data_IF_949233655715
#
_entry.id   IF_949233655715
#
_cell.length_a   1.000
_cell.length_b   1.000
_cell.length_c   1.000
_cell.angle_alpha   90.00
_cell.angle_beta   90.00
_cell.angle_gamma   90.00
#
_symmetry.space_group_name_H-M   'P 1'
#
loop_
_entity.id
_entity.type
_entity.pdbx_description
1 polymer ?
#
# COMPACT_ATOMS: atom_id res chain seq x y z
N UNK A 1 89.98 -60.49 -42.01
CA UNK A 1 89.24 -59.92 -40.64
C UNK A 1 88.25 -59.19 -40.76
N UNK A 2 86.99 -59.19 -40.43
CA UNK A 2 86.38 -59.34 -39.45
C UNK A 2 85.85 -57.81 -39.28
N UNK A 3 85.34 -56.88 -39.76
CA UNK A 3 83.57 -57.04 -39.32
C UNK A 3 83.19 -56.31 -38.25
N UNK A 4 81.76 -55.55 -38.06
CA UNK A 4 80.36 -55.54 -37.57
C UNK A 4 80.46 -54.11 -37.16
N UNK A 5 79.56 -53.20 -37.03
CA UNK A 5 78.31 -52.93 -36.64
C UNK A 5 78.43 -52.36 -35.19
N UNK A 6 77.93 -51.12 -35.27
CA UNK A 6 76.21 -50.75 -34.26
C UNK A 6 76.74 -50.30 -33.12
N UNK A 7 76.66 -48.68 -32.67
CA UNK A 7 74.63 -49.00 -32.18
C UNK A 7 74.27 -47.30 -31.62
N UNK A 8 73.28 -47.11 -31.59
CA UNK A 8 72.88 -45.84 -31.57
C UNK A 8 73.17 -45.12 -30.43
N UNK A 9 73.00 -43.64 -30.23
CA UNK A 9 72.18 -43.08 -28.81
C UNK A 9 70.95 -41.73 -29.75
N UNK A 10 70.10 -42.15 -29.04
CA UNK A 10 69.30 -41.47 -29.74
C UNK A 10 69.06 -39.92 -28.80
N UNK A 11 68.90 -38.53 -29.44
CA UNK A 11 68.91 -37.15 -28.75
C UNK A 11 67.56 -36.59 -28.97
N UNK A 12 66.58 -36.90 -28.19
CA UNK A 12 65.49 -36.35 -27.92
C UNK A 12 65.12 -34.63 -27.79
N UNK A 13 64.50 -34.11 -29.28
CA UNK A 13 64.17 -32.80 -29.01
C UNK A 13 63.17 -31.89 -27.84
N UNK A 14 64.40 -30.75 -26.98
CA UNK A 14 63.12 -30.28 -26.46
C UNK A 14 62.50 -29.34 -27.09
N UNK A 15 60.81 -29.79 -27.26
CA UNK A 15 59.87 -28.52 -27.78
C UNK A 15 59.27 -28.01 -25.95
N UNK A 16 59.08 -26.65 -26.22
CA UNK A 16 58.47 -25.58 -25.27
C UNK A 16 56.98 -25.98 -25.30
N UNK A 17 56.61 -26.13 -24.29
CA UNK A 17 55.38 -25.70 -23.79
C UNK A 17 55.41 -25.17 -23.11
N UNK A 18 54.20 -24.05 -24.25
CA UNK A 18 53.36 -22.52 -24.02
C UNK A 18 52.89 -22.73 -22.89
N UNK A 19 52.76 -22.15 -21.49
CA UNK A 19 51.86 -21.71 -20.24
C UNK A 19 50.95 -20.86 -20.75
N UNK A 20 49.94 -21.45 -21.31
CA UNK A 20 47.99 -20.70 -21.90
C UNK A 20 47.94 -20.61 -20.14
N UNK A 21 47.92 -19.63 -18.94
CA UNK A 21 47.10 -18.65 -18.46
C UNK A 21 46.79 -17.66 -18.93
N UNK A 22 45.91 -17.89 -19.32
CA UNK A 22 44.62 -16.67 -19.69
C UNK A 22 42.64 -17.06 -19.69
N UNK A 23 42.40 -17.70 -18.43
CA UNK A 23 41.30 -17.97 -18.43
C UNK A 23 40.40 -18.17 -16.91
N UNK A 24 39.69 -17.36 -16.51
CA UNK A 24 38.91 -16.91 -15.05
C UNK A 24 39.63 -16.03 -14.39
N UNK A 25 40.09 -14.63 -14.82
CA UNK A 25 39.44 -13.55 -13.50
C UNK A 25 38.47 -12.79 -13.94
N UNK A 26 37.43 -12.26 -12.93
CA UNK A 26 36.53 -11.38 -13.16
C UNK A 26 35.71 -11.54 -13.62
N UNK A 27 34.61 -12.69 -12.17
CA UNK A 27 32.73 -12.41 -12.70
C UNK A 27 32.71 -10.98 -12.16
N UNK A 28 32.10 -10.31 -13.29
CA UNK A 28 32.00 -8.63 -13.37
C UNK A 28 30.38 -9.48 -12.65
N UNK A 29 30.46 -8.63 -11.23
CA UNK A 29 28.90 -8.43 -10.61
C UNK A 29 29.29 -6.33 -11.19
N UNK A 30 28.62 -6.67 -12.66
CA UNK A 30 28.29 -5.38 -13.20
C UNK A 30 26.49 -5.24 -12.24
N UNK A 31 26.82 -4.50 -11.31
CA UNK A 31 25.58 -4.25 -10.73
C UNK A 31 24.76 -3.56 -12.26
N UNK A 32 23.11 -4.37 -12.00
CA UNK A 32 22.46 -4.48 -13.08
C UNK A 32 22.05 -2.82 -13.35
N UNK A 33 22.57 -1.95 -14.57
CA UNK A 33 21.89 -0.38 -14.59
C UNK A 33 20.81 -0.69 -14.19
N UNK A 34 20.11 0.74 -13.88
CA UNK A 34 18.46 1.18 -13.87
C UNK A 34 17.87 0.50 -15.41
N UNK A 35 17.07 0.25 -15.19
CA UNK A 35 15.93 -0.54 -16.36
C UNK A 35 16.21 0.86 -17.68
N UNK A 36 16.14 0.67 -18.72
CA UNK A 36 15.92 2.02 -20.02
C UNK A 36 14.33 2.16 -20.17
N UNK A 37 13.86 1.24 -19.70
CA UNK A 37 12.25 0.93 -19.87
C UNK A 37 11.17 0.31 -19.07
N UNK A 38 10.12 0.75 -18.22
CA UNK A 38 9.58 -0.02 -17.53
C UNK A 38 8.41 -0.72 -18.52
N UNK A 39 8.93 -2.18 -18.21
CA UNK A 39 7.82 -3.37 -19.17
C UNK A 39 7.46 -4.54 -18.18
N UNK A 40 8.55 -4.88 -17.22
CA UNK A 40 7.07 -5.56 -16.10
C UNK A 40 7.67 -4.72 -14.71
N UNK A 41 6.00 -4.93 -14.45
CA UNK A 41 5.82 -4.29 -13.10
C UNK A 41 5.00 -5.16 -12.28
N UNK A 42 5.63 -5.45 -11.45
CA UNK A 42 5.32 -6.50 -10.01
C UNK A 42 3.73 -5.30 -9.16
N UNK A 43 2.57 -5.38 -8.76
CA UNK A 43 2.15 -4.53 -7.27
C UNK A 43 2.06 -5.90 -6.20
N UNK A 44 2.57 -5.23 -5.45
CA UNK A 44 2.28 -6.04 -3.56
C UNK A 44 1.29 -5.39 -2.95
N UNK A 45 0.06 -6.12 -2.57
CA UNK A 45 -0.88 -5.47 -1.93
C UNK A 45 -0.60 -6.40 -0.52
N UNK A 46 -1.85 -5.37 0.44
CA UNK A 46 -1.68 -6.53 1.60
C UNK A 46 -2.63 -7.27 1.65
N UNK A 47 -4.08 -7.34 1.16
CA UNK A 47 -4.78 -8.42 0.95
C UNK A 47 -5.92 -7.97 0.25
N UNK A 48 -6.12 -9.22 -0.98
CA UNK A 48 -6.49 -8.80 -1.89
C UNK A 48 -8.58 -8.85 -2.16
N UNK A 49 -8.54 -9.37 -0.34
CA UNK A 49 -9.95 -9.37 -0.16
C UNK A 49 -10.95 -8.04 0.16
N UNK A 50 -9.83 -6.96 0.18
CA UNK A 50 -10.48 -6.05 0.53
C UNK A 50 -10.31 -5.15 -1.08
N UNK A 51 -11.51 -4.48 -0.87
CA UNK A 51 -12.05 -4.07 -2.26
C UNK A 51 -10.81 -2.77 -2.58
N UNK A 52 -10.51 -1.88 -2.03
CA UNK A 52 -9.62 -0.89 -2.17
C UNK A 52 -8.04 -1.61 -3.00
N UNK A 53 -8.07 -2.91 -2.43
CA UNK A 53 -6.66 -3.46 -3.59
C UNK A 53 -6.90 -3.95 -4.56
N UNK A 54 -8.56 -4.53 -4.93
CA UNK A 54 -8.83 -4.98 -6.45
C UNK A 54 -9.11 -4.05 -7.16
N UNK A 55 -9.69 -2.61 -6.48
CA UNK A 55 -9.03 -1.09 -7.41
C UNK A 55 -7.56 -0.31 -8.06
N UNK A 56 -7.09 -1.06 -7.09
CA UNK A 56 -5.68 -0.81 -6.79
C UNK A 56 -4.94 -1.37 -8.24
N UNK A 57 -4.93 -3.07 -7.79
CA UNK A 57 -5.02 -4.19 -8.93
C UNK A 57 -5.14 -3.76 -10.41
N UNK A 58 -6.88 -3.19 -11.13
CA UNK A 58 -7.23 -2.70 -11.52
C UNK A 58 -6.83 -1.30 -12.48
N UNK A 59 -6.04 -0.54 -11.58
CA UNK A 59 -5.65 0.76 -11.65
C UNK A 59 -4.67 0.45 -12.22
N UNK A 60 -3.41 -0.20 -11.88
CA UNK A 60 -2.14 -0.75 -12.07
C UNK A 60 -2.21 -1.30 -13.17
N UNK A 61 -3.00 -2.49 -13.83
CA UNK A 61 -3.10 -3.02 -14.49
C UNK A 61 -3.57 -2.26 -16.17
N UNK A 62 -4.29 -0.70 -15.79
CA UNK A 62 -4.86 0.33 -16.82
C UNK A 62 -3.22 0.99 -17.20
N UNK A 63 -2.72 1.03 -15.75
CA UNK A 63 -1.62 2.01 -15.89
C UNK A 63 -0.02 0.87 -16.57
N UNK A 64 0.00 -0.07 -16.57
CA UNK A 64 0.72 -0.99 -17.34
C UNK A 64 0.68 -0.91 -18.62
N UNK A 65 -0.87 -1.12 -19.19
CA UNK A 65 -1.04 -1.26 -20.45
C UNK A 65 -0.49 0.11 -21.22
N UNK A 66 -0.98 1.11 -21.01
CA UNK A 66 -0.94 2.57 -21.14
C UNK A 66 0.67 2.64 -21.70
N UNK A 67 1.37 1.81 -21.20
CA UNK A 67 2.84 2.35 -21.28
C UNK A 67 3.38 1.33 -21.94
N UNK A 68 2.52 -0.01 -22.73
CA UNK A 68 2.99 -1.30 -23.44
C UNK A 68 3.71 -2.23 -22.30
N UNK A 69 3.23 -2.41 -20.66
CA UNK A 69 4.11 -3.15 -19.94
C UNK A 69 3.13 -4.17 -19.74
N UNK A 70 3.70 -5.35 -18.70
CA UNK A 70 2.90 -6.08 -18.26
C UNK A 70 3.07 -5.73 -17.19
N UNK A 71 1.74 -6.29 -15.76
CA UNK A 71 1.72 -6.28 -14.76
C UNK A 71 1.48 -7.81 -13.90
N UNK A 72 1.74 -7.97 -12.59
CA UNK A 72 1.51 -9.37 -12.24
C UNK A 72 0.93 -8.69 -10.66
N UNK A 73 0.21 -8.94 -10.34
CA UNK A 73 0.07 -8.91 -8.56
C UNK A 73 -0.08 -9.54 -7.58
N UNK A 74 0.70 -9.45 -6.69
CA UNK A 74 0.45 -10.82 -5.59
C UNK A 74 -0.34 -10.16 -4.05
N UNK A 75 -0.54 -11.17 -3.60
CA UNK A 75 -1.43 -10.75 -2.02
C UNK A 75 -0.25 -11.38 -1.12
N UNK A 76 -0.23 -10.46 -0.20
CA UNK A 76 0.65 -11.01 0.63
C UNK A 76 -0.21 -11.68 2.02
N UNK A 77 -1.84 -11.42 1.94
CA UNK A 77 -2.75 -12.23 2.56
C UNK A 77 -1.82 -11.43 4.04
N UNK A 78 -1.56 -10.42 4.46
CA UNK A 78 -1.42 -9.63 5.43
C UNK A 78 0.36 -10.34 6.37
N UNK A 79 0.52 -10.98 5.53
CA UNK A 79 2.39 -11.63 6.09
C UNK A 79 3.48 -11.10 5.42
N UNK A 80 4.12 -10.94 6.44
CA UNK A 80 5.43 -9.79 6.01
C UNK A 80 6.33 -10.92 5.43
N UNK A 81 6.40 -12.32 6.04
CA UNK A 81 6.84 -13.26 4.74
C UNK A 81 7.16 -13.71 3.26
N UNK A 82 5.02 -13.46 3.67
CA UNK A 82 5.05 -13.14 1.60
C UNK A 82 5.59 -12.29 1.15
N UNK A 83 5.55 -10.88 1.51
CA UNK A 83 6.27 -10.24 0.71
C UNK A 83 7.42 -9.70 0.69
N UNK A 84 8.44 -10.80 1.22
CA UNK A 84 9.41 -10.46 1.18
C UNK A 84 9.96 -11.74 -0.42
N UNK A 85 9.19 -12.99 0.13
CA UNK A 85 9.19 -14.17 -1.25
C UNK A 85 8.66 -13.14 -2.03
N UNK A 86 7.84 -12.57 -1.98
CA UNK A 86 7.46 -12.13 -3.83
C UNK A 86 7.92 -11.11 -4.17
N UNK A 87 9.02 -10.36 -3.39
CA UNK A 87 10.10 -9.63 -3.76
C UNK A 87 10.94 -10.17 -4.48
N UNK A 88 11.38 -11.27 -3.89
CA UNK A 88 12.67 -12.36 -4.57
C UNK A 88 12.32 -12.97 -5.49
N UNK A 89 10.59 -13.32 -5.72
CA UNK A 89 10.14 -13.77 -6.99
C UNK A 89 10.11 -12.92 -7.99
N UNK A 90 9.59 -11.67 -7.99
CA UNK A 90 9.89 -10.39 -8.73
C UNK A 90 11.12 -10.40 -9.30
N UNK A 91 12.36 -9.99 -8.14
CA UNK A 91 13.73 -10.37 -8.46
C UNK A 91 14.49 -11.49 -9.84
N UNK A 92 13.89 -12.38 -9.24
CA UNK A 92 13.99 -13.44 -10.27
C UNK A 92 13.01 -13.20 -11.75
N UNK A 93 12.27 -12.67 -11.67
CA UNK A 93 11.58 -12.61 -13.35
C UNK A 93 11.82 -11.65 -13.99
N UNK A 94 12.78 -10.35 -13.29
CA UNK A 94 13.15 -9.26 -13.40
C UNK A 94 12.54 -8.51 -13.86
N UNK A 95 11.80 -7.73 -13.15
CA UNK A 95 10.66 -6.89 -13.00
C UNK A 95 11.59 -5.73 -12.78
N UNK A 96 10.81 -4.20 -13.77
CA UNK A 96 11.52 -2.89 -13.63
C UNK A 96 11.11 -2.39 -12.98
N UNK A 97 10.01 -2.64 -12.05
CA UNK A 97 9.56 -1.58 -11.21
C UNK A 97 8.11 -3.09 -9.87
N UNK A 98 8.62 -2.64 -8.62
CA UNK A 98 7.76 -3.10 -8.07
C UNK A 98 7.05 -2.01 -7.13
N UNK A 99 5.73 -2.14 -7.27
CA UNK A 99 4.84 -1.10 -6.36
C UNK A 99 4.35 -1.77 -5.10
N UNK A 100 4.78 -1.18 -3.84
CA UNK A 100 4.24 -2.08 -3.05
C UNK A 100 3.47 -1.50 -1.79
N UNK A 101 2.24 -1.85 -1.82
CA UNK A 101 1.78 -1.09 -0.03
C UNK A 101 2.20 -2.39 0.93
N UNK A 102 2.83 -2.28 1.98
CA UNK A 102 3.94 -2.84 3.07
C UNK A 102 2.68 -3.48 3.75
N UNK A 103 3.03 -4.61 4.37
CA UNK A 103 2.50 -4.66 5.99
C UNK A 103 2.96 -4.06 6.50
N UNK A 104 4.37 -4.15 6.87
CA UNK A 104 4.79 -3.92 7.89
C UNK A 104 6.14 -3.14 6.80
N UNK A 105 5.21 -1.62 6.93
CA UNK A 105 6.91 -0.05 6.76
C UNK A 105 8.41 -0.62 7.01
N UNK A 106 8.24 -0.91 7.99
CA UNK A 106 9.95 -0.91 8.37
C UNK A 106 10.88 -2.62 8.09
N UNK A 107 9.73 -3.41 8.77
CA UNK A 107 10.36 -5.19 8.06
C UNK A 107 10.58 -5.49 7.07
N UNK A 108 10.19 -4.75 6.02
CA UNK A 108 10.04 -4.83 4.50
C UNK A 108 11.45 -4.21 3.97
N UNK A 109 12.22 -3.23 4.68
CA UNK A 109 13.67 -2.94 4.31
C UNK A 109 14.40 -3.66 3.70
N UNK A 110 14.30 -4.98 4.29
CA UNK A 110 15.72 -5.64 3.90
C UNK A 110 15.50 -6.09 2.76
N UNK A 111 14.34 -6.34 2.40
CA UNK A 111 13.66 -6.74 0.47
C UNK A 111 13.82 -5.68 -0.25
N UNK A 112 13.09 -4.76 -0.01
CA UNK A 112 13.07 -3.47 -0.63
C UNK A 112 14.56 -2.97 -1.39
N UNK A 113 15.51 -3.31 -0.12
CA UNK A 113 17.06 -3.21 -0.26
C UNK A 113 17.73 -4.33 -1.59
N UNK A 114 17.13 -5.34 -1.37
CA UNK A 114 17.76 -6.47 -2.43
C UNK A 114 17.33 -6.15 -4.13
N UNK A 115 15.64 -5.68 -3.78
CA UNK A 115 15.55 -5.62 -5.48
C UNK A 115 16.12 -4.17 -5.76
N UNK A 116 16.12 -3.11 -4.82
CA UNK A 116 17.12 -2.13 -5.30
C UNK A 116 18.45 -2.17 -5.91
N UNK A 117 19.07 -3.36 -5.35
CA UNK A 117 20.56 -3.65 -5.58
C UNK A 117 20.10 -4.38 -6.96
N UNK A 118 19.42 -5.20 -7.32
CA UNK A 118 18.85 -5.69 -8.21
C UNK A 118 18.32 -5.02 -9.48
N UNK A 119 18.58 -3.41 -9.41
CA UNK A 119 18.32 -2.61 -10.77
C UNK A 119 16.90 -2.39 -10.54
N UNK A 120 15.65 -2.47 -9.79
CA UNK A 120 14.61 -2.62 -9.43
C UNK A 120 14.08 -1.13 -8.78
N UNK A 121 13.29 -0.33 -9.70
CA UNK A 121 12.60 0.71 -8.80
C UNK A 121 11.55 0.25 -8.12
N UNK A 122 11.61 0.88 -6.98
CA UNK A 122 10.74 0.64 -6.00
C UNK A 122 9.39 1.59 -5.51
N UNK A 123 8.35 1.90 -5.33
CA UNK A 123 7.66 2.77 -5.06
C UNK A 123 6.70 2.20 -3.95
N UNK A 124 6.73 2.51 -2.85
CA UNK A 124 5.65 2.22 -2.20
C UNK A 124 4.20 3.35 -2.29
N UNK A 125 2.83 2.47 -2.06
CA UNK A 125 1.49 3.53 -2.32
C UNK A 125 0.74 2.95 -0.78
N UNK A 126 0.44 3.89 -0.59
CA UNK A 126 -1.25 3.66 0.46
C UNK A 126 -0.23 3.95 2.06
N UNK A 127 0.71 2.99 2.16
CA UNK A 127 1.12 2.25 3.45
C UNK A 127 2.86 2.84 2.92
N UNK A 128 3.53 3.86 3.52
CA UNK A 128 4.75 4.09 3.36
C UNK A 128 5.76 2.53 3.77
N UNK A 129 6.73 2.38 2.75
CA UNK A 129 7.91 1.38 2.70
C UNK A 129 8.86 1.69 3.14
N UNK A 130 9.95 1.80 4.07
CA UNK A 130 11.61 1.95 4.67
C UNK A 130 12.37 1.21 3.48
N UNK A 131 12.79 2.63 3.06
CA UNK A 131 13.91 2.32 1.76
C UNK A 131 13.69 2.57 0.12
N UNK A 132 12.47 3.00 0.43
CA UNK A 132 11.90 2.99 -1.15
C UNK A 132 11.85 4.00 -2.09
N UNK A 133 12.03 4.30 -3.41
CA UNK A 133 12.61 4.90 -3.81
C UNK A 133 11.82 6.91 -3.95
N UNK A 134 10.48 6.12 -3.60
CA UNK A 134 9.14 7.46 -3.63
C UNK A 134 7.97 6.62 -2.49
N UNK A 135 7.24 7.33 -2.15
CA UNK A 135 6.01 7.05 -1.46
C UNK A 135 4.64 7.55 -2.39
N UNK A 136 3.86 7.14 -2.46
CA UNK A 136 2.54 7.98 -2.82
C UNK A 136 1.68 7.20 -1.80
N UNK A 137 0.73 8.36 -1.49
CA UNK A 137 -0.31 7.94 -0.46
C UNK A 137 -0.93 9.03 -0.36
N UNK A 138 -2.32 8.43 0.14
CA UNK A 138 -3.51 9.88 0.37
C UNK A 138 -3.13 10.64 1.66
N UNK A 139 -3.13 12.25 1.50
CA UNK A 139 -3.10 12.73 2.72
C UNK A 139 -3.78 12.42 4.18
N UNK A 140 -3.24 10.81 4.66
CA UNK A 140 -4.26 10.33 5.66
C UNK A 140 -4.57 11.11 6.89
N UNK A 141 -3.86 12.15 7.28
CA UNK A 141 -3.95 13.13 8.40
C UNK A 141 -5.27 13.96 7.87
N UNK A 142 -4.82 14.56 6.89
CA UNK A 142 -6.21 15.28 6.04
C UNK A 142 -7.80 14.42 6.23
N UNK A 143 -7.48 13.29 5.69
CA UNK A 143 -8.90 12.20 5.25
C UNK A 143 -9.13 12.43 6.89
N UNK A 144 -8.68 12.09 8.09
CA UNK A 144 -9.19 12.18 9.03
C UNK A 144 -9.82 13.02 9.63
N UNK A 145 -8.61 13.76 9.57
CA UNK A 145 -9.54 15.63 9.53
C UNK A 145 -10.76 15.72 9.16
N UNK A 146 -10.85 15.62 7.92
CA UNK A 146 -12.15 16.04 7.19
C UNK A 146 -13.15 14.90 7.47
N UNK A 147 -12.88 13.45 7.98
CA UNK A 147 -14.10 12.99 8.68
C UNK A 147 -14.66 13.54 9.40
N UNK A 148 -13.80 13.55 10.66
CA UNK A 148 -14.15 13.80 11.92
C UNK A 148 -14.80 15.35 12.23
N UNK A 149 -13.88 16.82 11.59
CA UNK A 149 -14.61 17.38 11.59
C UNK A 149 -15.99 17.83 10.78
N UNK A 150 -16.65 16.86 10.03
CA UNK A 150 -17.99 16.73 9.50
C UNK A 150 -18.60 15.79 10.31
N UNK A 151 -18.28 15.02 10.59
CA UNK A 151 -18.82 14.17 12.16
C UNK A 151 -19.21 14.82 12.81
N UNK A 152 -18.44 15.69 13.88
CA UNK A 152 -18.42 16.76 14.44
C UNK A 152 -19.48 17.96 14.54
N UNK A 153 -19.62 18.22 13.47
CA UNK A 153 -20.44 19.79 13.03
C UNK A 153 -21.88 18.94 12.93
N UNK A 154 -22.01 17.67 12.52
CA UNK A 154 -22.91 16.89 11.95
C UNK A 154 -23.76 16.62 13.57
N UNK A 155 -23.06 16.39 14.37
CA UNK A 155 -23.38 16.32 15.80
C UNK A 155 -23.85 17.38 16.91
N UNK A 156 -23.46 18.48 16.17
CA UNK A 156 -23.82 19.60 16.85
C UNK A 156 -22.76 20.36 17.74
N UNK A 157 -21.38 19.74 17.39
CA UNK A 157 -19.94 19.77 17.82
C UNK A 157 -19.58 19.97 19.80
N UNK A 158 -20.71 18.47 20.05
CA UNK A 158 -20.88 18.45 21.01
C UNK A 158 -21.10 16.74 21.65
N UNK A 159 -20.66 15.79 22.22
CA UNK A 159 -21.24 14.63 22.22
C UNK A 159 -19.89 13.53 22.63
N UNK A 160 -20.24 12.05 22.73
CA UNK A 160 -19.78 11.24 23.10
C UNK A 160 -19.62 10.37 21.87
N UNK A 161 -17.90 10.04 21.59
CA UNK A 161 -17.62 9.73 20.06
C UNK A 161 -16.99 8.36 20.39
N UNK A 162 -17.63 7.28 19.56
CA UNK A 162 -16.60 6.11 18.89
C UNK A 162 -15.86 6.04 17.74
N UNK A 163 -14.16 5.32 18.22
CA UNK A 163 -13.55 5.22 17.53
C UNK A 163 -13.36 3.93 17.34
N UNK A 164 -13.82 3.69 15.50
CA UNK A 164 -13.37 1.97 15.44
C UNK A 164 -12.05 2.04 14.70
N UNK A 165 -10.74 1.94 14.95
CA UNK A 165 -9.67 2.08 14.92
C UNK A 165 -9.10 0.36 13.77
N UNK A 166 -8.06 0.39 13.84
CA UNK A 166 -7.82 -1.00 12.72
C UNK A 166 -6.12 -1.39 12.81
N UNK A 167 -5.45 -2.04 12.15
CA UNK A 167 -4.19 -2.73 12.62
C UNK A 167 -3.41 -1.13 12.57
N UNK A 168 -2.27 -1.57 13.46
CA UNK A 168 -1.21 -0.73 13.99
C UNK A 168 -0.25 -0.42 12.92
N UNK A 169 -0.71 0.11 11.43
CA UNK A 169 0.30 0.61 9.94
C UNK A 169 0.37 2.16 10.77
N UNK A 170 0.78 2.99 9.36
CA UNK A 170 1.20 4.29 9.60
C UNK A 170 -0.02 4.91 9.31
N UNK A 171 -0.17 4.66 8.18
CA UNK A 171 -1.75 5.31 7.10
C UNK A 171 -3.11 5.04 8.52
N UNK A 172 -3.28 4.18 9.04
CA UNK A 172 -4.05 4.15 10.24
C UNK A 172 -3.75 5.40 11.37
N UNK A 173 -2.84 4.89 11.65
CA UNK A 173 -2.44 6.03 12.84
C UNK A 173 -2.61 7.78 12.51
N UNK A 174 -2.38 7.73 10.92
CA UNK A 174 -2.38 9.08 10.63
C UNK A 174 -3.83 9.74 10.42
N UNK A 175 -4.88 8.84 10.20
CA UNK A 175 -6.42 9.09 10.17
C UNK A 175 -6.66 9.51 11.72
N UNK A 176 -6.10 8.67 12.83
CA UNK A 176 -6.88 9.10 13.52
C UNK A 176 -6.32 10.22 14.81
N UNK A 177 -4.84 10.73 14.21
CA UNK A 177 -3.90 11.55 14.31
C UNK A 177 -4.85 12.86 13.63
N UNK A 178 -5.27 12.71 12.26
CA UNK A 178 -6.36 13.64 12.15
C UNK A 178 -7.56 14.17 12.50
N UNK A 179 -8.39 12.83 12.98
CA UNK A 179 -9.68 13.29 13.70
C UNK A 179 -9.07 13.92 15.54
N UNK A 180 -7.98 13.14 15.86
CA UNK A 180 -7.57 13.75 16.79
C UNK A 180 -7.41 15.22 16.82
N UNK A 181 -6.55 15.91 15.24
CA UNK A 181 -6.71 17.36 14.69
C UNK A 181 -8.37 18.04 15.12
N UNK A 182 -9.38 17.38 14.25
CA UNK A 182 -10.16 18.10 14.12
C UNK A 182 -10.90 18.30 15.37
N UNK A 183 -10.89 17.41 16.68
CA UNK A 183 -11.39 17.03 18.01
C UNK A 183 -10.87 18.88 18.92
N UNK A 184 -9.36 19.24 18.30
CA UNK A 184 -9.28 20.45 19.16
C UNK A 184 -9.79 22.04 18.57
N UNK A 185 -10.80 21.80 17.93
CA UNK A 185 -11.98 22.50 17.51
C UNK A 185 -13.24 22.12 18.52
N UNK A 186 -13.60 21.29 19.22
CA UNK A 186 -14.83 20.82 19.40
C UNK A 186 -14.85 20.63 20.73
N UNK A 187 -14.45 20.96 21.73
CA UNK A 187 -14.10 20.79 23.22
C UNK A 187 -15.10 20.25 23.98
N UNK A 188 -16.83 20.19 23.26
CA UNK A 188 -17.97 19.90 24.05
C UNK A 188 -17.82 17.74 23.13
N UNK A 189 -16.68 17.86 22.55
CA UNK A 189 -16.62 16.28 22.18
C UNK A 189 -15.52 15.46 22.79
N UNK A 190 -16.45 14.03 23.15
CA UNK A 190 -15.83 12.95 23.71
C UNK A 190 -15.07 11.99 23.38
N UNK A 191 -13.83 11.33 23.77
CA UNK A 191 -13.91 10.04 22.71
C UNK A 191 -14.56 8.84 24.52
N UNK A 192 -15.04 8.17 24.06
CA UNK A 192 -15.70 7.26 25.56
C UNK A 192 -15.51 5.98 24.67
N UNK A 193 -15.33 5.54 23.52
CA UNK A 193 -14.33 3.97 23.26
C UNK A 193 -13.61 4.47 22.02
N UNK A 194 -12.73 3.47 22.35
CA UNK A 194 -11.36 3.01 20.76
C UNK A 194 -10.96 2.07 20.84
N UNK A 195 -11.65 1.51 20.03
CA UNK A 195 -10.96 -0.18 19.71
C UNK A 195 -10.36 -0.20 18.42
N UNK A 196 -9.90 -1.31 18.33
CA UNK A 196 -9.12 -1.95 17.02
C UNK A 196 -9.52 -2.75 16.37
N UNK A 197 -10.63 -2.69 15.00
CA UNK A 197 -10.72 -3.81 13.99
C UNK A 197 -9.05 -4.25 13.24
N UNK A 198 -10.01 -5.55 12.73
CA UNK A 198 -8.93 -6.02 11.66
C UNK A 198 -9.23 -5.20 10.24
N UNK A 199 -9.96 -4.23 10.06
CA UNK A 199 -10.16 -3.28 8.81
C UNK A 199 -11.09 -3.77 8.11
N UNK A 200 -11.59 -4.67 8.54
CA UNK A 200 -12.93 -5.64 7.74
C UNK A 200 -14.18 -5.09 8.26
N UNK A 201 -15.42 -5.80 7.75
CA UNK A 201 -16.79 -5.55 8.21
C UNK A 201 -17.15 -6.15 9.22
N UNK A 202 -16.61 -7.24 9.41
CA UNK A 202 -17.06 -8.08 10.47
C UNK A 202 -16.45 -7.98 11.93
N UNK A 203 -15.02 -7.03 12.25
CA UNK A 203 -14.38 -6.97 13.28
C UNK A 203 -14.81 -5.55 13.82
N UNK A 204 -15.15 -4.71 12.41
CA UNK A 204 -16.00 -3.29 12.60
C UNK A 204 -17.44 -3.37 13.70
N UNK A 205 -17.97 -4.10 13.11
CA UNK A 205 -19.20 -4.86 13.39
C UNK A 205 -19.30 -5.13 15.27
N UNK A 206 -18.37 -6.30 15.38
CA UNK A 206 -18.09 -6.77 16.53
C UNK A 206 -17.45 -5.83 17.57
N UNK A 207 -16.62 -5.15 17.72
CA UNK A 207 -15.84 -3.65 18.21
C UNK A 207 -17.22 -3.13 18.44
N UNK A 208 -17.91 -2.82 17.53
CA UNK A 208 -18.75 -1.32 17.75
C UNK A 208 -19.82 -2.09 18.69
N UNK A 209 -20.46 -3.05 18.43
CA UNK A 209 -21.43 -4.19 19.45
C UNK A 209 -20.93 -3.81 20.71
N UNK A 210 -19.41 -4.03 21.36
CA UNK A 210 -19.51 -4.39 22.10
C UNK A 210 -19.23 -2.83 23.24
N UNK A 211 -18.11 -1.74 22.23
CA UNK A 211 -18.38 -0.31 22.51
C UNK A 211 -19.73 0.21 23.04
N UNK A 212 -21.07 -0.30 21.94
CA UNK A 212 -21.76 0.47 22.64
C UNK A 212 -23.08 -0.15 23.38
N UNK A 213 -22.59 -1.52 23.75
CA UNK A 213 -22.96 -1.64 24.96
C UNK A 213 -22.60 -1.81 26.43
N UNK A 214 -21.12 -1.47 26.15
CA UNK A 214 -20.43 -0.38 27.46
C UNK A 214 -20.73 0.76 27.78
N UNK A 215 -21.04 2.01 26.55
CA UNK A 215 -21.04 3.17 26.42
C UNK A 215 -22.20 3.43 25.52
N UNK A 216 -23.65 3.11 26.37
CA UNK A 216 -24.88 3.30 25.12
C UNK A 216 -25.24 4.94 24.71
N UNK A 217 -24.71 6.17 25.50
CA UNK A 217 -25.33 7.22 25.36
C UNK A 217 -23.85 7.71 24.49
N UNK A 218 -23.65 7.37 22.56
CA UNK A 218 -23.34 8.15 22.01
C UNK A 218 -23.84 9.00 20.53
N UNK A 219 -23.21 10.03 20.08
CA UNK A 219 -23.83 10.30 19.08
C UNK A 219 -22.98 10.05 17.56
N UNK A 220 -21.62 9.56 17.93
CA UNK A 220 -20.85 9.88 16.73
C UNK A 220 -19.89 8.81 16.51
N UNK A 221 -19.80 7.94 15.68
CA UNK A 221 -18.60 7.38 15.05
C UNK A 221 -17.66 7.51 14.14
N UNK A 222 -16.46 7.13 14.08
CA UNK A 222 -15.30 7.38 12.97
C UNK A 222 -15.01 5.76 13.02
N UNK A 223 -15.46 5.35 11.77
CA UNK A 223 -14.57 3.97 11.44
C UNK A 223 -13.19 4.69 10.76
N UNK A 224 -11.85 4.20 10.68
CA UNK A 224 -10.62 4.48 10.22
C UNK A 224 -10.92 4.32 9.01
N UNK A 225 -11.74 3.36 8.27
CA UNK A 225 -11.98 2.98 7.18
C UNK A 225 -13.47 2.80 6.61
N UNK A 226 -13.88 2.57 5.67
CA UNK A 226 -15.10 2.55 5.05
C UNK A 226 -15.41 1.24 5.65
N UNK A 227 -14.87 -0.11 5.34
CA UNK A 227 -15.10 -1.59 5.37
C UNK A 227 -15.74 -1.50 7.27
N UNK A 228 -15.08 -0.94 8.18
CA UNK A 228 -15.29 -0.87 9.39
C UNK A 228 -15.97 -0.04 9.96
N UNK A 229 -16.42 1.32 9.05
CA UNK A 229 -17.38 2.27 9.18
C UNK A 229 -18.82 1.31 9.33
N UNK A 230 -18.69 0.86 7.95
CA UNK A 230 -20.03 -0.49 7.58
C UNK A 230 -20.38 -1.58 8.51
N UNK A 231 -19.64 -1.86 9.30
CA UNK A 231 -19.58 -2.56 10.28
C UNK A 231 -20.26 -1.88 11.53
N UNK A 232 -19.64 -0.79 11.99
CA UNK A 232 -20.36 -0.14 13.01
C UNK A 232 -22.08 0.27 12.61
N UNK A 233 -22.00 0.70 11.42
CA UNK A 233 -23.69 1.20 10.54
C UNK A 233 -24.35 -0.13 10.89
N UNK A 234 -23.80 -0.86 10.70
CA UNK A 234 -24.60 -2.61 11.40
C UNK A 234 -24.85 -2.97 12.65
N UNK A 235 -24.00 -1.96 13.52
CA UNK A 235 -23.90 -2.60 15.20
C UNK A 235 -25.21 -1.42 15.40
N UNK A 236 -25.06 -0.11 14.77
CA UNK A 236 -26.15 1.01 15.31
C UNK A 236 -27.17 0.89 15.46
N UNK A 237 -27.53 -0.51 13.78
CA UNK A 237 -29.19 -0.25 13.55
C UNK A 237 -29.63 -1.49 14.28
N UNK A 238 -28.91 -2.68 14.33
CA UNK A 238 -28.83 -3.45 15.17
C UNK A 238 -29.41 -2.72 17.15
N UNK A 239 -28.28 -2.25 17.40
CA UNK A 239 -28.88 -1.55 18.77
C UNK A 239 -30.00 -0.62 18.54
N UNK A 240 -30.82 -0.66 17.54
CA UNK A 240 -31.82 0.47 17.19
C UNK A 240 -31.72 2.41 17.14
N UNK A 241 -30.19 1.92 16.95
CA UNK A 241 -30.01 3.66 17.08
C UNK A 241 -29.94 4.76 16.15
N UNK A 242 -30.33 3.72 14.89
CA UNK A 242 -30.34 4.58 13.72
C UNK A 242 -31.28 5.87 13.95
N UNK A 243 -30.65 6.73 13.54
CA UNK A 243 -30.92 8.72 13.69
C UNK A 243 -30.52 9.29 14.68
N UNK A 244 -30.24 8.49 15.56
CA UNK A 244 -29.51 8.93 16.63
C UNK A 244 -28.02 9.28 17.14
N UNK A 245 -27.39 7.96 16.49
CA UNK A 245 -25.90 7.77 16.29
C UNK A 245 -25.46 8.08 14.71
N UNK A 246 -24.91 9.02 14.32
CA UNK A 246 -24.14 8.95 12.88
C UNK A 246 -22.51 8.47 12.74
N UNK A 247 -22.62 7.75 11.56
CA UNK A 247 -21.18 7.59 11.64
C UNK A 247 -20.49 8.17 10.44
N UNK A 248 -18.75 8.23 10.16
CA UNK A 248 -18.10 8.41 9.01
C UNK A 248 -17.32 7.54 8.97
N UNK A 249 -16.64 7.61 7.52
CA UNK A 249 -15.39 6.38 7.19
C UNK A 249 -14.69 7.37 6.37
N UNK A 250 -13.46 6.88 5.89
CA UNK A 250 -12.33 6.90 4.97
C UNK A 250 -12.23 5.64 4.24
N UNK A 251 -12.34 5.98 2.81
CA UNK A 251 -11.93 5.40 1.70
C UNK A 251 -12.91 5.79 0.33
N UNK A 252 -14.04 6.45 0.82
CA UNK A 252 -14.86 6.58 -0.73
C UNK A 252 -15.19 5.36 -1.67
N UNK A 253 -15.14 4.26 -0.50
CA UNK A 253 -15.57 2.96 -1.28
C UNK A 253 -16.83 2.73 -2.55
N UNK A 254 -16.60 2.03 -3.48
CA UNK A 254 -18.02 1.58 -3.91
C UNK A 254 -19.37 1.54 -2.84
N UNK A 255 -19.27 0.77 -1.92
CA UNK A 255 -20.28 0.26 -0.70
C UNK A 255 -20.25 1.41 -0.13
N UNK A 256 -19.45 2.29 0.62
CA UNK A 256 -19.56 3.59 1.37
C UNK A 256 -20.75 4.21 0.33
N UNK A 257 -19.86 4.59 -0.50
CA UNK A 257 -21.12 5.47 -1.61
C UNK A 257 -22.66 4.96 -1.87
N UNK A 258 -22.82 3.66 -2.00
CA UNK A 258 -23.95 2.86 -2.00
C UNK A 258 -24.59 3.31 -0.63
N UNK A 259 -23.89 3.33 0.67
CA UNK A 259 -25.10 3.12 1.74
C UNK A 259 -25.04 4.70 2.11
N UNK A 260 -24.43 5.79 1.42
CA UNK A 260 -24.64 6.97 1.39
C UNK A 260 -25.97 7.74 0.86
N UNK A 261 -26.12 6.72 -0.43
CA UNK A 261 -27.07 6.66 -1.32
C UNK A 261 -28.53 6.11 -0.25
N UNK A 262 -28.38 5.30 0.61
CA UNK A 262 -29.54 4.14 1.57
C UNK A 262 -30.17 5.38 2.00
N UNK A 263 -31.63 5.74 2.12
CA UNK A 263 -32.36 6.54 2.98
C UNK A 263 -32.18 5.96 4.79
N UNK A 264 -32.26 7.02 5.22
CA UNK A 264 -31.92 6.73 6.66
C UNK A 264 -30.38 6.49 7.29
N UNK A 265 -29.77 6.16 6.55
CA UNK A 265 -28.66 4.89 6.91
C UNK A 265 -27.62 5.85 7.76
N UNK A 266 -27.16 5.22 8.90
CA UNK A 266 -26.37 6.57 9.97
C UNK A 266 -24.97 6.70 9.57
N UNK A 267 -24.55 6.09 7.82
CA UNK A 267 -23.11 6.45 7.40
C UNK A 267 -23.77 7.52 7.08
N UNK A 268 -22.88 9.06 6.73
CA UNK A 268 -23.60 10.23 6.72
C UNK A 268 -21.93 10.91 5.65
N UNK A 269 -20.91 10.40 5.69
CA UNK A 269 -19.94 10.87 4.88
C UNK A 269 -18.63 9.95 5.06
N UNK A 270 -17.75 10.19 4.09
CA UNK A 270 -16.37 9.37 3.89
C UNK A 270 -15.33 10.34 3.12
N UNK A 271 -14.30 10.57 3.62
CA UNK A 271 -13.17 11.28 3.02
C UNK A 271 -12.63 9.96 2.29
N UNK A 272 -12.25 10.39 1.12
CA UNK A 272 -12.23 9.18 -0.35
C UNK A 272 -10.20 9.34 -0.43
N UNK A 273 -10.29 7.83 -0.76
CA UNK A 273 -8.99 7.74 -1.35
C UNK A 273 -8.82 7.81 -3.00
N UNK A 274 -7.82 7.27 -3.53
CA UNK A 274 -7.80 7.28 -5.11
C UNK A 274 -6.71 6.25 -5.36
N UNK A 275 -6.87 4.58 -5.01
CA UNK A 275 -6.01 3.82 -5.68
C UNK A 275 -5.51 3.64 -7.13
N UNK A 276 -6.33 3.87 -7.75
CA UNK A 276 -6.14 3.76 -9.39
C UNK A 276 -4.94 5.21 -9.61
N UNK A 277 -5.54 6.08 -9.04
CA UNK A 277 -4.21 7.57 -9.42
C UNK A 277 -3.17 7.38 -8.43
N UNK A 278 -3.14 6.21 -7.39
CA UNK A 278 -1.23 6.11 -6.47
C UNK A 278 -0.65 4.89 -7.77
N UNK A 279 -1.48 4.03 -8.06
CA UNK A 279 -1.00 3.72 -9.09
C UNK A 279 -0.15 4.16 -10.23
N UNK A 280 -0.93 4.79 -10.77
CA UNK A 280 -0.67 5.72 -12.09
C UNK A 280 0.49 6.67 -11.81
N UNK A 281 0.81 7.33 -10.18
CA UNK A 281 1.60 8.06 -10.05
C UNK A 281 2.95 7.13 -9.85
N UNK A 282 2.08 6.11 -9.09
CA UNK A 282 3.88 5.32 -9.27
C UNK A 282 4.38 5.28 -10.27
N UNK A 283 4.04 4.15 -11.48
CA UNK A 283 4.36 4.14 -12.91
C UNK A 283 4.94 5.48 -13.31
N UNK A 284 4.26 6.59 -13.41
CA UNK A 284 4.73 7.74 -13.69
C UNK A 284 6.13 8.33 -12.83
N UNK A 285 6.30 8.40 -11.64
CA UNK A 285 7.47 8.67 -11.17
C UNK A 285 8.46 7.58 -11.08
N UNK A 286 8.09 5.84 -11.42
CA UNK A 286 9.57 4.88 -11.65
C UNK A 286 10.11 5.51 -13.39
N UNK A 287 9.30 5.66 -14.09
CA UNK A 287 9.60 6.46 -15.43
C UNK A 287 10.55 7.88 -15.36
N UNK A 288 9.93 8.79 -14.28
CA UNK A 288 11.39 9.91 -14.44
C UNK A 288 11.99 9.27 -13.57
N UNK A 289 12.39 8.21 -12.54
CA UNK A 289 13.44 7.87 -11.94
C UNK A 289 14.28 7.37 -12.87
N UNK A 290 13.97 6.16 -14.09
CA UNK A 290 14.62 5.78 -14.99
C UNK A 290 15.46 6.57 -15.81
N UNK A 291 14.53 8.08 -16.77
CA UNK A 291 15.11 8.69 -16.81
C UNK A 291 15.65 10.22 -16.59
N UNK A 292 16.17 9.06 -15.52
CA UNK A 292 17.16 10.60 -14.63
C UNK A 292 16.69 12.12 -14.28
N UNK A 293 15.61 11.92 -14.15
CA UNK A 293 14.37 12.92 -13.68
C UNK A 293 13.54 12.57 -12.32
N UNK A 294 14.75 12.01 -11.19
CA UNK A 294 13.92 11.60 -9.88
C UNK A 294 12.44 12.85 -9.23
N UNK A 295 11.84 12.32 -8.75
CA UNK A 295 11.20 13.57 -7.87
C UNK A 295 11.57 14.31 -6.86
N UNK A 296 11.43 15.76 -7.01
CA UNK A 296 11.95 16.62 -5.88
C UNK A 296 11.73 16.08 -4.55
N UNK A 297 10.53 15.64 -4.20
CA UNK A 297 9.81 15.17 -3.15
C UNK A 297 9.62 13.61 -3.52
N UNK A 298 10.08 13.19 -2.25
CA UNK A 298 10.17 11.10 -2.56
C UNK A 298 8.70 10.65 -1.77
N UNK A 299 7.79 11.65 -0.90
CA UNK A 299 6.60 11.19 -0.43
C UNK A 299 5.94 12.60 -1.34
N UNK A 300 4.41 12.04 -2.17
CA UNK A 300 3.73 12.43 -2.59
C UNK A 300 2.69 11.73 -1.74
N UNK A 301 2.08 13.15 -1.93
CA UNK A 301 0.54 13.22 -0.77
C UNK A 301 -0.42 13.64 -2.10
N UNK A 302 -1.71 12.63 -1.69
CA UNK A 302 -2.81 13.05 -2.51
C UNK A 302 -3.83 13.23 -1.56
N UNK A 303 -4.43 14.87 -1.99
CA UNK A 303 -5.20 15.11 -1.55
C UNK A 303 -6.64 14.28 -1.36
N UNK A 304 -7.35 14.12 0.29
CA UNK A 304 -8.54 13.85 0.15
C UNK A 304 -9.81 14.64 0.03
N UNK A 305 -10.84 14.31 -0.67
CA UNK A 305 -11.98 15.09 -0.44
C UNK A 305 -13.27 14.08 0.12
N UNK A 306 -14.17 14.97 0.77
CA UNK A 306 -14.81 14.75 1.90
C UNK A 306 -16.11 14.18 0.74
N UNK A 307 -16.79 13.18 0.72
CA UNK A 307 -18.00 12.91 -0.03
C UNK A 307 -19.61 12.42 0.99
N UNK A 308 -19.99 13.27 0.72
CA UNK A 308 -21.88 13.21 1.88
C UNK A 308 -22.71 12.88 0.82
N UNK A 309 -23.58 12.94 1.36
CA UNK A 309 -25.18 12.82 0.81
C UNK A 309 -25.40 13.86 -0.11
N UNK A 310 -24.70 15.13 -0.11
CA UNK A 310 -24.82 16.28 -0.91
C UNK A 310 -24.67 16.00 -2.12
N UNK A 311 -23.24 15.26 -2.09
CA UNK A 311 -22.34 15.74 -3.19
C UNK A 311 -21.69 14.00 -3.78
N UNK A 312 -22.49 13.00 -3.30
CA UNK A 312 -22.49 11.58 -3.92
C UNK A 312 -22.84 11.17 -5.53
N UNK A 313 -23.87 12.11 -5.64
CA UNK A 313 -24.35 12.33 -7.01
C UNK A 313 -23.05 12.35 -8.16
N UNK A 314 -22.28 13.10 -7.57
CA UNK A 314 -21.16 13.83 -9.07
C UNK A 314 -20.08 12.96 -8.38
N UNK A 315 -19.54 12.36 -7.64
CA UNK A 315 -18.21 11.75 -7.14
C UNK A 315 -18.56 10.28 -7.97
N UNK A 316 -17.11 10.47 -8.76
CA UNK A 316 -16.39 9.70 -9.80
C UNK A 316 -16.72 8.42 -9.40
N UNK A 317 -15.93 8.16 -7.64
CA UNK A 317 -15.80 6.92 -7.20
C UNK A 317 -14.45 6.40 -7.68
N UNK A 318 -14.15 5.06 -7.78
CA UNK A 318 -12.68 3.85 -8.15
C UNK A 318 -13.35 2.92 -8.19
#
# INVERSE_FOLDING_TARGET
>A
MKSITSKHVIVATAALVALSLAGCTSGDNRAQGKPEKIKKIGLMVQDMSNPFFSAMDKGAKQAAAKIGATENTQDAQLDLANQNNQIDTFIQQGVNLIIVSAVDGNGIQPAIERAKRAGIVVIAVDTPAKSADAVIMTDAVQAGERSCDYLFKEIGGKGNVLIVDGTPIQTIRDRITGCKKAMKQYPGIKVVGHQSSKNDRASGLAVTTDMLTATPNVQGIFGMNDPSALGAVLAVTQAHKTGRVKVTGVDGSPEGVAELKRARSPYIGTATQNPAEMVRRAVQVAQDIIRNKPPKETTILIPSELVTRDNVAHYKGW
#
